data_IF_808603690577
#
_entry.id   IF_808603690577
#
_cell.length_a   1.000
_cell.length_b   1.000
_cell.length_c   1.000
_cell.angle_alpha   90.00
_cell.angle_beta   90.00
_cell.angle_gamma   90.00
#
_symmetry.space_group_name_H-M   'P 1'
#
loop_
_entity.id
_entity.type
_entity.pdbx_description
1 polymer ?
#
# COMPACT_ATOMS: atom_id res chain seq x y z
N UNK A 1 -13.46 -6.18 -14.69
CA UNK A 1 -12.84 -6.41 -12.95
C UNK A 1 -13.99 -5.21 -12.61
N UNK A 2 -14.49 -5.17 -11.30
CA UNK A 2 -15.01 -3.51 -10.39
C UNK A 2 -14.31 -3.20 -10.33
N UNK A 3 -14.37 -1.51 -10.21
CA UNK A 3 -13.58 -0.79 -9.75
C UNK A 3 -13.63 -0.47 -7.57
N UNK A 4 -12.90 -0.67 -7.41
CA UNK A 4 -13.28 -0.55 -5.82
C UNK A 4 -13.38 0.69 -5.44
N UNK A 5 -14.74 1.43 -4.41
CA UNK A 5 -15.62 2.24 -4.99
C UNK A 5 -14.65 3.50 -4.37
N UNK A 6 -13.66 3.55 -3.07
CA UNK A 6 -12.93 3.89 -2.49
C UNK A 6 -11.90 4.70 -3.96
N UNK A 7 -11.96 4.70 -4.84
CA UNK A 7 -11.29 4.89 -5.78
C UNK A 7 -12.35 5.77 -7.03
N UNK A 8 -13.81 5.72 -6.50
CA UNK A 8 -14.45 6.69 -7.08
C UNK A 8 -15.23 7.17 -6.13
N UNK A 9 -14.43 8.32 -4.84
CA UNK A 9 -15.77 8.89 -3.98
C UNK A 9 -16.67 9.10 -4.37
N UNK A 10 -17.49 9.49 -3.39
CA UNK A 10 -18.78 9.72 -3.51
C UNK A 10 -19.08 10.72 -3.76
N UNK A 11 -17.95 12.11 -3.08
CA UNK A 11 -17.91 13.29 -3.21
C UNK A 11 -17.55 13.85 -4.62
N UNK A 12 -17.10 13.21 -5.44
CA UNK A 12 -16.64 13.68 -6.78
C UNK A 12 -17.69 14.29 -7.47
N UNK A 13 -18.18 15.22 -7.99
CA UNK A 13 -19.00 15.76 -9.06
C UNK A 13 -19.21 14.27 -10.20
N UNK A 14 -20.28 14.15 -11.14
CA UNK A 14 -20.75 13.23 -11.97
C UNK A 14 -19.75 13.43 -13.05
N UNK A 15 -18.85 14.76 -13.48
CA UNK A 15 -17.69 14.59 -14.26
C UNK A 15 -16.82 13.83 -13.98
N UNK A 16 -16.64 14.16 -13.23
CA UNK A 16 -15.35 13.52 -12.28
C UNK A 16 -15.27 12.37 -11.98
N UNK A 17 -16.05 11.89 -11.56
CA UNK A 17 -16.49 10.39 -11.95
C UNK A 17 -16.43 9.69 -12.30
N UNK A 18 -16.93 9.92 -13.97
CA UNK A 18 -16.34 9.83 -15.19
C UNK A 18 -15.19 9.52 -15.56
N UNK A 19 -14.34 10.67 -15.67
CA UNK A 19 -13.28 11.61 -15.80
C UNK A 19 -11.68 9.90 -15.03
N UNK A 20 -12.57 10.15 -13.58
CA UNK A 20 -11.55 9.10 -12.97
C UNK A 20 -11.79 7.88 -13.27
N UNK A 21 -13.15 7.03 -13.17
CA UNK A 21 -13.50 5.96 -14.01
C UNK A 21 -12.28 5.35 -15.61
N UNK A 22 -12.52 6.38 -16.35
CA UNK A 22 -11.61 6.77 -17.54
C UNK A 22 -10.17 6.54 -17.44
N UNK A 23 -9.71 7.21 -16.57
CA UNK A 23 -8.46 7.01 -16.29
C UNK A 23 -7.57 6.20 -15.59
N UNK A 24 -8.85 5.27 -14.73
CA UNK A 24 -8.33 3.98 -14.28
C UNK A 24 -8.39 2.79 -14.74
N UNK A 25 -9.57 3.07 -16.09
CA UNK A 25 -9.72 1.90 -17.12
C UNK A 25 -8.43 2.32 -18.29
N UNK A 26 -7.83 3.03 -18.30
CA UNK A 26 -6.64 3.36 -19.26
C UNK A 26 -5.33 3.32 -18.40
N UNK A 27 -4.91 3.11 -17.36
CA UNK A 27 -4.22 2.69 -16.69
C UNK A 27 -4.14 1.58 -16.66
N UNK A 28 -4.72 0.66 -16.12
CA UNK A 28 -5.20 -0.72 -15.94
C UNK A 28 -4.82 -1.49 -17.79
N UNK A 29 -5.38 -0.76 -18.70
CA UNK A 29 -5.41 -1.63 -20.12
C UNK A 29 -3.90 -1.58 -20.20
N UNK A 30 -3.42 -0.21 -20.23
CA UNK A 30 -2.09 -0.08 -20.83
C UNK A 30 -0.67 -0.47 -19.84
N UNK A 31 -1.38 -0.89 -18.45
CA UNK A 31 -0.18 -1.78 -17.78
C UNK A 31 -0.16 -3.15 -18.24
N UNK A 32 -1.30 -3.83 -18.85
CA UNK A 32 -1.19 -4.72 -19.41
C UNK A 32 -0.58 -5.13 -20.89
N UNK A 33 0.15 -3.89 -21.43
CA UNK A 33 0.66 -3.32 -23.08
C UNK A 33 2.28 -3.41 -21.86
N UNK A 34 2.44 -3.18 -21.05
CA UNK A 34 3.79 -3.32 -20.41
C UNK A 34 3.66 -1.39 -20.21
N UNK A 35 2.84 -0.85 -20.29
CA UNK A 35 3.04 0.72 -20.24
C UNK A 35 2.77 1.64 -18.98
N UNK A 36 3.16 2.11 -18.77
CA UNK A 36 2.74 3.28 -17.36
C UNK A 36 2.30 4.48 -17.47
N UNK A 37 1.02 4.61 -17.08
CA UNK A 37 -0.03 6.23 -17.06
C UNK A 37 -0.69 6.80 -15.97
N UNK A 38 0.29 7.73 -15.79
CA UNK A 38 0.25 8.40 -14.85
C UNK A 38 -0.94 8.97 -14.90
N UNK A 39 -2.01 9.42 -13.93
CA UNK A 39 -3.64 9.65 -13.92
C UNK A 39 -3.40 10.68 -13.50
N UNK A 40 -4.17 11.70 -14.45
CA UNK A 40 -4.25 13.03 -13.97
C UNK A 40 -5.25 13.59 -13.04
N UNK A 41 -5.09 14.79 -12.21
CA UNK A 41 -5.73 14.85 -10.97
C UNK A 41 -7.28 15.26 -11.55
N UNK A 42 -7.96 15.11 -10.42
CA UNK A 42 -9.89 15.82 -10.41
C UNK A 42 -9.46 17.04 -9.55
N UNK A 43 -10.55 17.80 -9.72
CA UNK A 43 -11.07 18.97 -8.84
C UNK A 43 -11.36 19.05 -7.73
N UNK A 44 -12.60 17.89 -7.87
CA UNK A 44 -13.73 17.59 -6.66
C UNK A 44 -12.70 16.96 -5.73
N UNK A 45 -11.64 16.62 -5.60
CA UNK A 45 -11.31 15.69 -4.46
C UNK A 45 -10.00 16.47 -3.77
N UNK A 46 -10.35 16.33 -2.55
CA UNK A 46 -9.22 16.82 -2.08
C UNK A 46 -8.08 16.34 -1.69
N UNK A 47 -7.40 15.17 -1.52
CA UNK A 47 -6.35 14.53 -0.80
C UNK A 47 -5.72 14.82 0.66
N UNK A 48 -6.33 13.67 1.57
CA UNK A 48 -6.21 13.88 3.23
C UNK A 48 -4.74 13.15 3.19
N UNK A 49 -3.66 13.75 4.05
CA UNK A 49 -2.77 12.53 4.41
C UNK A 49 -2.82 11.70 4.97
N UNK A 50 -2.44 10.88 4.90
CA UNK A 50 -2.35 9.39 4.99
C UNK A 50 -2.73 8.89 6.16
N UNK A 51 -3.64 8.26 7.33
CA UNK A 51 -3.34 8.13 8.58
C UNK A 51 -2.30 6.73 8.65
N UNK A 52 -2.13 6.09 7.88
CA UNK A 52 -0.71 5.26 7.82
C UNK A 52 0.35 5.99 8.43
N UNK A 53 0.62 7.52 7.46
CA UNK A 53 2.06 7.92 7.95
C UNK A 53 2.20 8.38 9.32
N UNK A 54 0.88 8.81 9.71
CA UNK A 54 0.80 9.63 10.88
C UNK A 54 1.08 8.14 11.91
N UNK A 55 0.53 7.01 11.75
CA UNK A 55 0.99 6.12 12.49
C UNK A 55 2.05 5.69 13.10
N UNK A 56 3.10 5.91 11.94
CA UNK A 56 4.33 5.68 11.45
C UNK A 56 5.41 6.26 12.44
N UNK A 57 4.67 7.70 12.71
CA UNK A 57 5.60 9.37 13.11
C UNK A 57 5.22 8.40 14.99
N UNK A 58 3.67 8.08 15.02
CA UNK A 58 3.81 7.90 16.24
C UNK A 58 4.31 6.91 16.92
N UNK A 59 4.47 5.75 16.26
CA UNK A 59 5.06 3.94 16.73
C UNK A 59 6.86 4.61 16.30
N UNK A 60 6.83 4.77 15.63
CA UNK A 60 8.54 4.71 15.47
C UNK A 60 9.23 6.28 15.39
N UNK A 61 8.45 7.01 15.66
CA UNK A 61 9.32 8.36 16.10
C UNK A 61 9.84 8.70 14.98
N UNK A 62 9.31 9.10 13.63
CA UNK A 62 10.04 9.20 12.58
C UNK A 62 8.89 9.91 11.71
N UNK A 63 9.35 11.15 11.29
CA UNK A 63 9.09 12.47 10.75
C UNK A 63 8.67 12.27 9.01
N UNK A 64 9.47 11.61 8.24
CA UNK A 64 9.40 11.14 6.97
C UNK A 64 9.77 9.89 6.29
N UNK A 65 8.80 8.93 5.85
CA UNK A 65 8.50 7.37 5.99
C UNK A 65 9.29 7.26 4.62
N UNK A 66 10.73 7.04 4.75
CA UNK A 66 11.59 6.98 3.66
C UNK A 66 12.53 5.53 3.97
N UNK A 67 12.74 4.90 3.16
CA UNK A 67 13.72 3.53 3.59
C UNK A 67 15.60 3.81 3.42
N UNK A 68 15.49 4.44 4.72
CA UNK A 68 16.70 4.66 5.36
C UNK A 68 17.35 3.86 6.09
N UNK A 69 19.08 3.86 7.12
CA UNK A 69 19.27 3.41 7.91
C UNK A 69 18.54 3.53 9.13
N UNK A 70 17.81 4.46 9.32
CA UNK A 70 16.83 4.93 10.73
C UNK A 70 16.01 3.94 10.31
N UNK A 71 14.73 3.96 9.51
CA UNK A 71 13.98 2.73 9.47
C UNK A 71 14.51 1.80 9.20
N UNK A 72 15.24 1.55 8.89
CA UNK A 72 15.31 -0.24 8.73
C UNK A 72 16.04 -0.78 10.50
N UNK A 73 16.82 0.49 11.22
CA UNK A 73 16.91 0.61 12.69
C UNK A 73 15.84 0.22 13.39
N UNK A 74 14.96 1.07 13.22
CA UNK A 74 13.88 1.23 14.22
C UNK A 74 12.68 -0.34 14.10
N UNK A 75 12.19 -0.59 12.72
CA UNK A 75 11.46 -1.71 11.88
C UNK A 75 12.23 -2.91 12.41
N UNK A 76 13.56 -2.81 12.45
CA UNK A 76 14.40 -4.22 12.35
C UNK A 76 13.90 -5.62 11.28
N UNK A 77 13.39 -4.27 10.26
CA UNK A 77 13.28 -5.17 8.84
C UNK A 77 14.20 -4.55 8.10
N UNK A 78 14.82 -5.49 7.02
CA UNK A 78 16.22 -5.56 5.82
C UNK A 78 15.02 -4.38 4.61
N UNK A 79 16.54 -4.12 4.12
CA UNK A 79 16.26 -2.86 3.02
C UNK A 79 15.75 -3.31 2.04
N UNK A 80 15.73 -4.66 1.33
CA UNK A 80 15.21 -4.99 0.71
C UNK A 80 13.85 -5.29 0.73
N UNK A 81 13.00 -5.95 2.18
CA UNK A 81 11.79 -6.51 2.49
C UNK A 81 11.15 -5.15 2.56
N UNK A 82 11.77 -3.90 2.78
CA UNK A 82 10.50 -2.65 2.64
C UNK A 82 11.01 -1.90 1.10
N UNK A 83 11.63 -2.33 0.17
CA UNK A 83 11.54 -1.60 -1.33
C UNK A 83 10.60 -3.11 -1.62
N UNK A 84 10.52 -4.09 -1.49
CA UNK A 84 9.36 -4.87 -1.75
C UNK A 84 7.88 -4.16 -1.57
N UNK A 85 7.31 -3.95 -0.69
CA UNK A 85 6.96 -3.39 -0.22
C UNK A 85 6.17 -2.23 -1.09
N UNK A 86 7.25 -1.67 -1.05
CA UNK A 86 6.71 -0.19 -1.76
C UNK A 86 7.01 -0.86 -3.27
N UNK A 87 7.71 -1.56 -3.77
CA UNK A 87 7.27 -2.06 -5.07
C UNK A 87 6.41 -2.39 -5.63
N UNK A 88 5.95 -3.19 -4.77
CA UNK A 88 4.30 -3.47 -4.59
C UNK A 88 3.09 -2.77 -4.63
N UNK A 89 3.54 -1.37 -3.96
CA UNK A 89 2.26 -0.41 -3.99
C UNK A 89 2.27 0.18 -5.47
N UNK A 90 3.25 0.83 -5.97
CA UNK A 90 3.65 0.89 -7.34
C UNK A 90 3.72 0.48 -8.21
N UNK A 91 3.26 -0.65 -8.47
CA UNK A 91 2.63 -2.16 -8.97
C UNK A 91 1.57 -1.69 -8.70
N UNK A 92 0.30 -1.64 -8.14
CA UNK A 92 -0.71 -1.57 -7.39
C UNK A 92 -1.15 -0.48 -7.90
N UNK A 93 -0.50 0.86 -7.99
CA UNK A 93 -1.18 1.83 -8.67
C UNK A 93 -1.36 1.71 -9.93
N UNK A 94 -0.59 1.13 -10.82
CA UNK A 94 -0.74 1.29 -12.51
C UNK A 94 -2.05 0.07 -12.43
N UNK A 95 -1.76 -1.21 -11.87
CA UNK A 95 -1.82 -2.55 -12.65
C UNK A 95 -4.12 -2.60 -11.81
N UNK A 96 -4.13 -1.92 -10.46
CA UNK A 96 -5.73 -1.94 -10.05
C UNK A 96 -5.93 -0.51 -9.67
N UNK A 97 -5.26 0.46 -9.53
CA UNK A 97 -5.38 1.73 -9.07
C UNK A 97 -5.05 2.30 -8.02
N UNK A 98 -6.16 3.37 -8.01
CA UNK A 98 -5.55 4.09 -6.38
C UNK A 98 -6.78 4.98 -6.37
N UNK A 99 -6.70 5.87 -5.01
CA UNK A 99 -7.74 6.59 -4.87
C UNK A 99 -7.42 7.80 -5.68
N UNK A 100 -8.34 9.09 -5.87
CA UNK A 100 -7.49 10.45 -6.84
C UNK A 100 -6.61 10.92 -6.42
N UNK A 101 -5.82 11.59 -7.35
CA UNK A 101 -5.03 12.69 -6.97
C UNK A 101 -3.73 12.19 -6.07
N UNK A 102 -3.25 10.69 -6.39
CA UNK A 102 -2.01 9.88 -5.96
C UNK A 102 -1.08 9.71 -7.01
N UNK A 103 0.28 9.42 -6.77
CA UNK A 103 1.41 9.24 -7.60
C UNK A 103 1.17 7.76 -7.55
N UNK A 104 2.01 7.46 -7.75
CA UNK A 104 2.74 5.90 -7.80
C UNK A 104 3.51 5.68 -6.49
N UNK A 105 4.06 6.85 -6.49
CA UNK A 105 5.15 6.62 -5.03
C UNK A 105 4.46 7.42 -3.80
N UNK A 106 3.43 8.21 -3.90
CA UNK A 106 2.58 8.59 -2.51
C UNK A 106 1.77 7.32 -2.59
N UNK A 107 1.16 6.40 -3.14
CA UNK A 107 0.52 5.20 -2.72
C UNK A 107 1.26 4.24 -2.57
N UNK A 108 2.65 3.83 -2.89
CA UNK A 108 3.40 2.98 -2.45
C UNK A 108 4.17 3.36 -0.68
N UNK A 109 4.15 4.58 -0.55
CA UNK A 109 4.21 5.19 0.35
C UNK A 109 3.34 4.70 1.66
N UNK A 110 1.95 4.79 1.34
CA UNK A 110 1.27 4.69 2.58
C UNK A 110 0.42 2.81 2.39
N UNK A 111 1.01 2.56 1.37
CA UNK A 111 1.39 0.97 1.65
C UNK A 111 2.27 0.54 2.33
N UNK A 112 3.94 1.16 2.71
CA UNK A 112 5.31 0.60 3.09
C UNK A 112 4.71 1.25 4.83
N UNK A 113 3.63 2.14 5.04
CA UNK A 113 3.08 2.76 5.91
C UNK A 113 2.13 2.19 6.68
N UNK A 114 0.99 1.67 6.32
CA UNK A 114 0.27 0.23 6.66
C UNK A 114 0.76 -1.00 7.04
N UNK A 115 1.64 -1.42 6.28
CA UNK A 115 2.32 -2.55 6.60
C UNK A 115 3.21 -2.63 7.69
N UNK A 116 4.08 -1.27 8.23
CA UNK A 116 5.02 -1.46 9.34
C UNK A 116 3.83 -1.24 10.51
N UNK A 117 3.00 -0.20 10.40
CA UNK A 117 1.88 -0.07 11.78
C UNK A 117 0.69 -1.01 11.61
N UNK A 118 0.45 -2.56 11.52
CA UNK A 118 -0.42 -2.95 11.56
C UNK A 118 -1.49 -2.60 10.76
N UNK A 119 -1.64 -1.88 9.53
CA UNK A 119 -2.71 -1.75 9.32
C UNK A 119 -2.83 -3.19 8.28
N UNK A 120 -4.29 -2.58 6.96
CA UNK A 120 -4.60 -4.02 6.14
C UNK A 120 -3.50 -4.17 5.36
N UNK A 121 -2.15 -3.49 4.78
CA UNK A 121 -1.48 -3.89 3.95
C UNK A 121 -0.55 -4.89 5.10
N UNK A 122 -0.62 -4.68 6.19
CA UNK A 122 0.01 -5.61 6.87
C UNK A 122 -0.42 -7.37 7.19
N UNK A 123 -1.07 -7.16 6.69
CA UNK A 123 -1.92 -8.73 6.48
C UNK A 123 -1.47 -9.07 4.52
N UNK A 124 -1.75 -8.36 3.87
CA UNK A 124 -1.91 -8.63 2.62
C UNK A 124 -0.28 -8.90 2.54
N UNK A 125 0.73 -8.23 2.72
CA UNK A 125 2.18 -8.21 2.96
C UNK A 125 3.17 -9.14 3.92
N UNK A 126 2.01 -10.12 4.78
CA UNK A 126 2.52 -10.49 6.08
C UNK A 126 4.01 -10.98 5.17
N UNK A 127 3.60 -11.78 4.67
CA UNK A 127 4.79 -12.91 4.15
C UNK A 127 6.14 -12.05 4.06
N UNK A 128 6.02 -11.14 3.69
CA UNK A 128 7.36 -10.24 3.38
C UNK A 128 8.53 -9.69 4.70
N UNK A 129 7.01 -9.67 5.45
CA UNK A 129 7.45 -9.11 6.91
C UNK A 129 7.78 -10.00 7.79
N UNK A 130 7.64 -11.07 7.59
CA UNK A 130 7.49 -12.59 8.21
C UNK A 130 9.28 -13.13 7.57
N UNK A 131 9.29 -12.74 6.63
CA UNK A 131 11.17 -13.55 5.70
C UNK A 131 11.77 -12.11 6.06
N UNK A 132 11.55 -11.09 6.07
CA UNK A 132 12.73 -9.69 5.88
C UNK A 132 12.32 -8.88 7.37
N UNK A 133 12.00 -8.67 8.33
CA UNK A 133 11.58 -8.37 9.54
C UNK A 133 12.21 -9.57 10.56
N UNK A 134 13.16 -9.03 11.74
CA UNK A 134 12.95 -10.12 12.65
C UNK A 134 12.34 -10.33 13.57
N UNK A 135 12.06 -11.62 14.07
CA UNK A 135 10.64 -12.37 15.04
C UNK A 135 10.08 -11.61 15.17
N UNK A 136 11.21 -10.89 16.34
CA UNK A 136 10.53 -9.56 17.86
C UNK A 136 10.27 -8.36 17.41
N UNK A 137 10.29 -8.20 16.20
CA UNK A 137 10.44 -6.85 15.15
C UNK A 137 8.84 -6.45 15.65
N UNK A 138 8.68 -5.00 15.62
CA UNK A 138 7.02 -4.32 15.80
C UNK A 138 6.06 -4.08 14.76
N UNK A 139 6.99 -4.63 13.59
CA UNK A 139 6.27 -4.53 12.18
C UNK A 139 5.43 -5.52 12.26
N UNK A 140 5.98 -6.88 12.84
CA UNK A 140 5.80 -8.46 12.52
C UNK A 140 4.70 -8.68 13.64
N UNK A 141 4.81 -8.28 14.42
CA UNK A 141 4.07 -8.49 15.75
C UNK A 141 2.82 -7.82 15.35
N UNK A 142 2.69 -6.32 15.25
CA UNK A 142 1.69 -6.06 14.78
C UNK A 142 0.63 -6.33 13.84
N UNK A 143 1.57 -6.96 12.66
CA UNK A 143 0.89 -7.46 11.76
C UNK A 143 0.02 -9.45 12.18
N UNK A 144 0.62 -9.63 12.86
CA UNK A 144 0.51 -10.98 13.56
C UNK A 144 -0.75 -10.62 14.22
N UNK A 145 -1.32 -9.34 14.89
CA UNK A 145 -2.73 -8.70 15.68
C UNK A 145 -3.41 -8.35 14.55
N UNK A 146 -3.23 -8.29 13.30
CA UNK A 146 -3.98 -7.80 12.82
C UNK A 146 -4.63 -8.88 11.35
N UNK A 147 -3.68 -9.77 11.34
CA UNK A 147 -4.07 -11.42 10.58
C UNK A 147 -5.00 -11.71 11.45
N UNK A 148 -4.84 -11.89 12.82
CA UNK A 148 -5.87 -12.85 13.62
C UNK A 148 -7.55 -12.28 13.51
N UNK A 149 -7.57 -10.72 13.76
CA UNK A 149 -8.33 -9.63 13.56
C UNK A 149 -9.36 -10.23 11.83
N UNK A 150 -8.60 -10.40 10.99
CA UNK A 150 -8.85 -10.47 9.37
C UNK A 150 -9.39 -11.71 9.35
N UNK A 151 -8.57 -12.73 9.63
CA UNK A 151 -9.19 -14.33 9.49
C UNK A 151 -8.61 -14.68 8.67
N UNK A 152 -8.07 -14.29 7.56
CA UNK A 152 -7.94 -14.89 6.02
C UNK A 152 -6.42 -14.78 5.83
N UNK A 153 -5.94 -13.59 5.78
CA UNK A 153 -5.11 -13.02 4.85
C UNK A 153 -3.70 -13.18 5.52
N UNK A 154 -3.38 -14.28 6.58
CA UNK A 154 -2.28 -14.13 7.33
C UNK A 154 -1.70 -15.80 7.25
N UNK A 155 -2.31 -16.70 6.25
CA UNK A 155 -2.38 -18.16 6.15
C UNK A 155 -1.50 -18.28 5.27
N UNK A 156 0.09 -19.12 5.66
CA UNK A 156 1.08 -19.56 4.91
C UNK A 156 0.49 -20.02 3.53
N UNK A 157 0.53 -18.61 2.53
CA UNK A 157 1.22 -19.10 1.20
C UNK A 157 2.19 -20.12 0.78
N UNK A 158 3.16 -20.09 2.34
CA UNK A 158 4.20 -20.74 1.85
C UNK A 158 3.68 -22.59 2.34
N UNK A 159 2.93 -22.55 2.66
CA UNK A 159 2.48 -24.06 3.21
C UNK A 159 1.93 -24.98 2.28
N UNK A 160 0.98 -23.90 0.97
CA UNK A 160 0.86 -25.03 0.33
C UNK A 160 1.58 -25.06 -1.42
N UNK A 161 2.72 -24.64 -1.25
CA UNK A 161 3.90 -24.83 -2.14
C UNK A 161 5.28 -25.80 -1.82
N UNK A 162 4.91 -25.95 -0.58
CA UNK A 162 5.62 -27.49 -0.27
C UNK A 162 4.64 -28.79 0.24
N UNK A 163 3.81 -29.22 -0.85
CA UNK A 163 3.47 -30.30 -1.11
C UNK A 163 3.67 -30.84 -2.68
#
# INVERSE_FOLDING_TARGET
>A
MSIPEKYIPKVLTKRDKKKQKGYLNKSRKMYKEGKYYIRPKVKSFKSKSSKHLEKVKEIYDIEALQVNKELIKKTQCDKEGLNKILNKGRGAYYSSGSRPNQTAESWAVARLGSAITGGPSSAVDYHILEEHCEKDSKPLKLAKKTCKKMKKMCTNKNTTQKK
#
